data_IF_456670124192
#
_entry.id   IF_456670124192
#
_cell.length_a   1.000
_cell.length_b   1.000
_cell.length_c   1.000
_cell.angle_alpha   90.00
_cell.angle_beta   90.00
_cell.angle_gamma   90.00
#
_symmetry.space_group_name_H-M   'P 1'
#
loop_
_entity.id
_entity.type
_entity.pdbx_description
1 polymer ?
#
# COMPACT_ATOMS: atom_id res chain seq x y z
N UNK A 1 -72.88 -27.47 20.90
CA UNK A 1 -71.85 -26.96 19.34
C UNK A 1 -71.01 -25.42 19.88
N UNK A 2 -69.79 -25.57 19.78
CA UNK A 2 -68.76 -24.29 20.05
C UNK A 2 -68.11 -23.48 18.64
N UNK A 3 -68.55 -22.55 18.73
CA UNK A 3 -68.38 -22.10 17.12
C UNK A 3 -66.90 -21.59 17.43
N UNK A 4 -65.87 -22.08 16.59
CA UNK A 4 -64.62 -21.04 16.57
C UNK A 4 -64.29 -19.97 15.91
N UNK A 5 -64.29 -18.81 15.86
CA UNK A 5 -64.26 -17.82 14.99
C UNK A 5 -62.38 -17.25 15.17
N UNK A 6 -62.40 -18.42 13.71
CA UNK A 6 -60.80 -17.69 13.58
C UNK A 6 -60.70 -16.06 12.93
N UNK A 7 -60.00 -16.11 13.66
CA UNK A 7 -59.40 -14.42 13.56
C UNK A 7 -58.52 -13.93 12.19
N UNK A 8 -58.42 -13.82 11.49
CA UNK A 8 -57.27 -13.92 10.40
C UNK A 8 -57.05 -12.43 10.62
N UNK A 9 -55.99 -12.07 10.77
CA UNK A 9 -55.08 -10.83 11.19
C UNK A 9 -53.65 -10.85 10.00
N UNK A 10 -54.84 -9.57 9.10
CA UNK A 10 -53.95 -9.56 7.99
C UNK A 10 -52.62 -8.22 8.85
N UNK A 11 -51.71 -8.97 8.13
CA UNK A 11 -50.67 -7.79 8.41
C UNK A 11 -50.02 -7.23 7.27
N UNK A 12 -50.82 -5.92 6.97
CA UNK A 12 -50.16 -5.01 5.76
C UNK A 12 -48.76 -4.88 6.04
N UNK A 13 -47.65 -5.12 5.84
CA UNK A 13 -46.70 -4.79 5.44
C UNK A 13 -46.63 -3.11 4.75
N UNK A 14 -46.62 -2.23 5.37
CA UNK A 14 -46.29 -1.08 4.83
C UNK A 14 -44.84 -0.79 4.29
N UNK A 15 -45.03 -1.20 2.96
CA UNK A 15 -43.43 -0.64 2.15
C UNK A 15 -43.22 0.95 2.03
N UNK A 16 -42.63 1.38 3.31
CA UNK A 16 -42.13 2.42 3.51
C UNK A 16 -41.31 2.52 2.25
N UNK A 17 -41.54 3.68 0.81
CA UNK A 17 -41.05 3.79 -0.06
C UNK A 17 -40.12 4.74 0.48
N UNK A 18 -39.15 4.71 0.86
CA UNK A 18 -38.58 5.95 0.94
C UNK A 18 -38.20 6.70 0.01
N UNK A 19 -38.62 8.19 -0.21
CA UNK A 19 -39.22 8.88 -1.05
C UNK A 19 -38.21 9.60 -1.11
N UNK A 20 -36.98 9.88 -2.09
CA UNK A 20 -35.63 10.85 -1.98
C UNK A 20 -36.37 12.13 -2.40
N UNK A 21 -35.47 13.16 -1.58
CA UNK A 21 -35.76 14.71 -1.37
C UNK A 21 -35.33 15.24 -2.54
N UNK A 22 -36.18 15.94 -3.09
CA UNK A 22 -35.63 16.91 -4.45
C UNK A 22 -35.06 18.07 -3.86
N UNK A 23 -33.81 18.36 -4.34
CA UNK A 23 -33.37 19.81 -3.86
C UNK A 23 -32.49 20.15 -5.20
N UNK A 24 -32.05 21.80 -4.95
CA UNK A 24 -31.14 22.28 -5.90
C UNK A 24 -29.86 22.94 -5.37
N UNK A 25 -29.20 22.82 -6.12
CA UNK A 25 -27.62 23.25 -5.43
C UNK A 25 -27.03 24.50 -6.32
N UNK A 26 -26.14 25.34 -6.35
CA UNK A 26 -25.07 26.12 -6.83
C UNK A 26 -24.55 25.53 -8.13
N UNK A 27 -23.54 24.79 -7.27
CA UNK A 27 -22.58 23.82 -7.77
C UNK A 27 -22.18 22.81 -7.71
N UNK A 28 -22.00 21.77 -8.38
CA UNK A 28 -21.33 20.57 -8.46
C UNK A 28 -19.86 20.50 -8.05
N UNK A 29 -19.12 19.89 -7.01
CA UNK A 29 -17.97 19.98 -7.69
C UNK A 29 -17.63 18.56 -7.35
N UNK A 30 -16.97 17.88 -8.81
CA UNK A 30 -16.46 16.87 -8.64
C UNK A 30 -15.08 16.43 -7.62
N UNK A 31 -14.70 15.17 -7.39
CA UNK A 31 -13.54 15.06 -6.59
C UNK A 31 -13.54 13.52 -6.56
N UNK A 32 -12.26 12.96 -7.35
CA UNK A 32 -11.70 12.05 -7.02
C UNK A 32 -10.96 11.58 -6.12
N UNK A 33 -11.05 10.72 -5.56
CA UNK A 33 -10.60 10.74 -4.39
C UNK A 33 -9.20 9.71 -5.14
N UNK A 34 -7.98 10.23 -3.98
CA UNK A 34 -6.97 9.83 -4.67
C UNK A 34 -6.61 8.32 -3.78
N UNK A 35 -5.66 7.35 -4.31
CA UNK A 35 -5.62 6.66 -3.97
C UNK A 35 -4.45 6.47 -2.90
N UNK A 36 -3.90 7.69 -2.61
CA UNK A 36 -3.17 7.95 -1.80
C UNK A 36 -3.10 9.64 -1.62
N UNK A 37 -2.83 9.99 -0.39
CA UNK A 37 -2.59 11.53 -0.02
C UNK A 37 -3.86 11.78 0.12
N UNK A 38 -4.49 13.21 -0.60
CA UNK A 38 -5.43 14.18 -0.08
C UNK A 38 -5.66 14.83 -1.35
N UNK A 39 -7.23 15.35 -1.35
CA UNK A 39 -7.22 16.39 -2.36
C UNK A 39 -8.06 17.42 -1.60
N UNK A 40 -7.77 18.85 -1.83
CA UNK A 40 -8.50 20.29 -1.01
C UNK A 40 -9.39 20.64 -2.17
N UNK A 41 -10.49 20.66 -1.79
CA UNK A 41 -11.48 21.83 -3.23
C UNK A 41 -12.35 23.08 -1.73
N UNK A 42 -12.74 24.13 -2.62
CA UNK A 42 -13.48 24.75 -2.18
C UNK A 42 -14.54 25.08 -2.62
N UNK A 43 -16.00 25.28 -1.13
CA UNK A 43 -16.75 25.29 -1.45
C UNK A 43 -18.31 25.67 -0.92
N UNK A 44 -18.61 26.84 -1.28
CA UNK A 44 -19.78 27.74 -0.81
C UNK A 44 -20.88 27.11 -0.31
N UNK A 45 -22.04 27.73 0.23
CA UNK A 45 -23.20 27.43 0.81
C UNK A 45 -24.51 27.03 -0.66
N UNK A 46 -24.55 26.10 -0.30
CA UNK A 46 -25.11 25.78 -0.72
C UNK A 46 -24.76 24.54 -2.24
N UNK A 47 -23.17 24.56 -2.22
CA UNK A 47 -21.97 23.67 -3.07
C UNK A 47 -22.53 22.69 -2.37
N UNK A 48 -22.14 21.33 -3.27
CA UNK A 48 -22.08 20.43 -3.23
C UNK A 48 -20.93 19.69 -3.76
N UNK A 49 -20.30 18.47 -2.57
CA UNK A 49 -18.87 18.02 -3.16
C UNK A 49 -19.71 16.30 -3.48
N UNK A 50 -18.96 15.77 -5.13
CA UNK A 50 -19.37 14.58 -5.46
C UNK A 50 -18.44 13.69 -4.92
N UNK A 51 -18.23 13.03 -4.41
CA UNK A 51 -16.87 12.50 -4.41
C UNK A 51 -16.89 11.27 -4.54
N UNK A 52 -16.27 10.77 -5.39
CA UNK A 52 -16.06 9.13 -6.10
C UNK A 52 -15.15 8.55 -5.72
N UNK A 53 -15.24 7.07 -5.44
CA UNK A 53 -14.01 6.04 -4.68
C UNK A 53 -13.12 5.67 -5.88
N UNK A 54 -11.89 4.99 -5.36
CA UNK A 54 -11.18 4.56 -5.97
C UNK A 54 -11.53 3.26 -6.67
N UNK A 55 -11.12 2.78 -7.49
CA UNK A 55 -11.44 0.97 -8.13
C UNK A 55 -11.15 0.22 -7.19
N UNK A 56 -10.15 -0.11 -6.59
CA UNK A 56 -9.52 -0.85 -5.56
C UNK A 56 -10.16 -0.51 -4.10
N UNK A 57 -11.02 -0.73 -3.21
CA UNK A 57 -11.68 -0.63 -2.06
C UNK A 57 -10.85 -1.72 -1.22
N UNK A 58 -9.86 -2.44 -1.53
CA UNK A 58 -9.65 -3.64 -0.86
C UNK A 58 -9.39 -3.41 0.77
N UNK A 59 -8.93 -2.39 0.63
CA UNK A 59 -8.26 -1.62 1.97
C UNK A 59 -9.05 -0.35 2.64
N UNK A 60 -9.72 -0.13 2.24
CA UNK A 60 -10.87 1.24 1.93
C UNK A 60 -11.87 1.29 3.10
N UNK A 61 -11.66 1.64 4.26
CA UNK A 61 -12.55 1.51 5.30
C UNK A 61 -13.72 3.20 5.75
N UNK A 62 -13.58 4.23 4.91
CA UNK A 62 -13.67 5.47 5.36
C UNK A 62 -13.50 6.67 4.57
N UNK A 63 -14.04 7.43 4.55
CA UNK A 63 -13.26 8.83 4.78
C UNK A 63 -13.38 9.85 5.35
N UNK A 64 -12.65 10.32 5.21
CA UNK A 64 -12.27 11.56 6.19
C UNK A 64 -12.17 13.17 5.50
N UNK A 65 -12.92 13.81 6.10
CA UNK A 65 -13.21 15.16 5.57
C UNK A 65 -13.07 16.23 6.62
N UNK A 66 -11.83 16.56 6.60
CA UNK A 66 -11.36 18.01 7.05
C UNK A 66 -11.93 19.21 6.39
N UNK A 67 -12.68 19.87 7.27
CA UNK A 67 -13.38 21.54 6.76
C UNK A 67 -12.90 22.14 7.59
N UNK A 68 -12.10 23.66 7.00
CA UNK A 68 -12.29 24.87 7.59
C UNK A 68 -13.21 25.54 7.06
N UNK A 69 -13.62 25.85 8.26
CA UNK A 69 -14.72 26.78 8.59
C UNK A 69 -14.13 28.29 8.60
N UNK A 70 -14.66 29.10 7.27
CA UNK A 70 -14.58 30.70 7.32
C UNK A 70 -14.93 30.96 8.59
N UNK A 71 -13.97 31.90 9.18
CA UNK A 71 -14.00 32.68 10.83
C UNK A 71 -15.41 33.36 10.30
N UNK A 72 -15.79 34.09 9.92
CA UNK A 72 -17.06 35.22 9.35
C UNK A 72 -18.22 33.89 9.89
N UNK A 73 -18.27 32.72 9.07
CA UNK A 73 -19.28 31.70 9.15
C UNK A 73 -19.27 31.16 10.62
N UNK A 74 -18.30 30.97 11.33
CA UNK A 74 -18.30 30.03 12.41
C UNK A 74 -19.28 31.02 13.39
N UNK A 75 -19.11 32.16 13.30
CA UNK A 75 -20.38 33.44 14.10
C UNK A 75 -21.93 32.41 13.75
N UNK A 76 -22.11 32.23 13.17
CA UNK A 76 -23.55 31.99 12.61
C UNK A 76 -23.53 30.24 12.39
N UNK A 77 -22.90 29.64 13.50
CA UNK A 77 -23.07 28.53 13.92
C UNK A 77 -25.22 28.34 14.55
N UNK A 78 -25.84 26.72 13.32
CA UNK A 78 -26.81 26.34 13.39
C UNK A 78 -27.49 27.46 12.34
N UNK A 79 -27.00 28.17 11.24
CA UNK A 79 -27.25 28.74 10.54
C UNK A 79 -27.17 28.08 9.05
N UNK A 80 -25.68 27.40 9.03
CA UNK A 80 -25.30 26.19 7.49
C UNK A 80 -25.37 24.95 8.60
N UNK A 81 -26.09 24.49 7.35
CA UNK A 81 -26.08 22.58 7.80
C UNK A 81 -24.67 22.09 6.67
N UNK A 82 -24.14 20.73 6.83
CA UNK A 82 -24.14 19.98 6.09
C UNK A 82 -24.47 18.94 6.42
N UNK A 83 -24.72 18.37 4.89
CA UNK A 83 -25.84 17.12 4.56
C UNK A 83 -25.21 15.90 3.48
N UNK A 84 -25.47 14.57 4.09
CA UNK A 84 -25.09 13.82 3.40
C UNK A 84 -25.80 13.03 2.00
N UNK A 85 -25.69 12.74 1.39
CA UNK A 85 -27.28 11.94 0.48
C UNK A 85 -26.47 10.71 -0.40
N UNK A 86 -27.31 9.95 -0.66
CA UNK A 86 -27.20 8.93 -1.26
C UNK A 86 -28.32 8.59 -2.62
N UNK A 87 -28.03 7.42 -3.53
CA UNK A 87 -28.68 7.33 -4.44
C UNK A 87 -29.28 8.49 -4.91
N UNK A 88 -28.13 9.31 -5.69
CA UNK A 88 -28.67 10.57 -6.62
C UNK A 88 -29.49 9.91 -7.91
N UNK A 89 -30.48 10.86 -8.43
CA UNK A 89 -30.73 10.88 -9.75
C UNK A 89 -30.97 12.72 -10.16
N UNK A 90 -30.52 13.13 -10.92
CA UNK A 90 -29.44 12.31 -12.18
C UNK A 90 -27.77 11.79 -11.42
N UNK A 91 -27.01 10.75 -11.79
CA UNK A 91 -25.96 10.70 -11.33
C UNK A 91 -25.24 12.34 -11.31
N UNK A 92 -24.07 12.67 -10.50
CA UNK A 92 -23.77 14.20 -10.43
C UNK A 92 -22.19 13.98 -11.41
N UNK A 93 -22.92 15.44 -12.04
CA UNK A 93 -21.73 16.26 -13.26
C UNK A 93 -21.64 17.35 -12.49
N UNK A 94 -20.46 17.98 -13.27
CA UNK A 94 -20.03 19.11 -12.95
C UNK A 94 -21.07 20.56 -13.79
N UNK A 95 -22.13 19.72 -14.00
CA UNK A 95 -23.47 20.79 -14.84
C UNK A 95 -24.39 20.48 -14.31
N UNK A 96 -24.61 19.64 -13.63
CA UNK A 96 -25.82 18.77 -12.48
C UNK A 96 -26.08 19.98 -11.73
N UNK A 97 -27.12 20.27 -11.13
CA UNK A 97 -27.56 21.02 -10.11
C UNK A 97 -28.91 20.97 -9.49
N UNK A 98 -30.04 20.20 -9.98
CA UNK A 98 -31.21 19.25 -9.80
C UNK A 98 -30.92 18.16 -9.50
N UNK A 99 -30.99 17.36 -8.30
CA UNK A 99 -30.89 16.41 -7.40
C UNK A 99 -32.46 15.76 -7.01
N UNK A 100 -32.45 14.47 -7.20
CA UNK A 100 -33.33 13.77 -6.08
C UNK A 100 -32.73 12.36 -5.40
N UNK A 101 -32.32 12.69 -3.92
CA UNK A 101 -31.53 11.68 -3.47
C UNK A 101 -32.16 11.52 -2.01
N UNK A 102 -31.69 10.41 -1.45
CA UNK A 102 -32.01 9.97 0.37
C UNK A 102 -31.26 10.46 0.84
N UNK A 103 -31.23 11.82 1.65
CA UNK A 103 -30.74 12.21 3.06
C UNK A 103 -30.45 11.10 4.09
N UNK A 104 -29.27 10.84 4.44
CA UNK A 104 -28.84 10.32 5.13
C UNK A 104 -28.32 10.50 6.32
N UNK A 105 -28.36 11.95 6.38
CA UNK A 105 -27.92 12.98 7.86
C UNK A 105 -27.68 14.16 7.60
N UNK A 106 -28.36 15.10 8.54
CA UNK A 106 -27.58 16.93 8.04
C UNK A 106 -27.65 17.11 9.65
N UNK A 107 -26.56 17.98 9.74
CA UNK A 107 -26.03 18.50 11.15
C UNK A 107 -25.45 19.85 10.37
N UNK A 108 -25.76 20.86 11.16
CA UNK A 108 -24.97 22.26 11.72
C UNK A 108 -23.24 22.02 11.89
N UNK A 109 -22.63 23.05 11.19
CA UNK A 109 -21.39 23.72 11.19
C UNK A 109 -21.14 23.83 12.72
N UNK A 110 -20.39 23.50 13.47
CA UNK A 110 -19.61 23.64 15.00
C UNK A 110 -19.34 25.78 14.95
N UNK A 111 -19.75 26.27 16.35
CA UNK A 111 -19.44 27.44 16.38
C UNK A 111 -18.03 27.39 16.28
N UNK A 112 -16.79 26.79 15.65
CA UNK A 112 -15.36 26.80 15.62
C UNK A 112 -14.57 26.95 14.24
N UNK A 113 -13.44 26.63 14.16
CA UNK A 113 -12.78 27.10 12.98
C UNK A 113 -12.40 25.50 11.35
N UNK A 114 -12.96 24.63 12.59
CA UNK A 114 -12.85 23.56 11.78
C UNK A 114 -13.65 22.33 12.28
N UNK A 115 -13.93 21.44 11.03
CA UNK A 115 -14.30 20.03 11.70
C UNK A 115 -14.61 19.13 10.72
N UNK A 116 -13.80 18.38 11.38
CA UNK A 116 -13.14 17.21 11.26
C UNK A 116 -13.86 15.28 10.96
N UNK A 117 -15.04 15.38 9.75
CA UNK A 117 -15.62 14.20 9.85
C UNK A 117 -14.79 13.04 9.20
N UNK A 118 -15.55 11.87 10.17
CA UNK A 118 -15.13 10.55 9.24
C UNK A 118 -16.64 9.99 8.92
N UNK A 119 -16.46 9.58 7.64
CA UNK A 119 -17.93 8.91 7.27
C UNK A 119 -17.30 7.03 7.07
N UNK A 120 -17.87 6.49 8.19
CA UNK A 120 -17.21 4.48 7.44
C UNK A 120 -18.08 4.56 6.81
N UNK A 121 -17.42 3.38 5.99
CA UNK A 121 -18.04 2.59 4.43
C UNK A 121 -18.46 1.39 4.61
N UNK A 122 -17.52 0.74 5.69
CA UNK A 122 -17.86 -0.78 6.04
C UNK A 122 -17.91 -1.20 7.37
N UNK A 123 -18.53 -2.04 7.62
CA UNK A 123 -18.31 -2.74 8.77
C UNK A 123 -17.91 -3.98 9.16
N UNK A 124 -17.22 -5.09 9.67
CA UNK A 124 -16.73 -3.70 11.22
C UNK A 124 -15.53 -3.16 10.70
N UNK A 125 -15.47 -2.08 11.34
CA UNK A 125 -14.37 -0.94 10.80
C UNK A 125 -12.97 -0.94 12.34
N UNK A 126 -12.29 -0.21 12.00
CA UNK A 126 -10.98 -0.30 12.70
C UNK A 126 -11.09 1.11 13.11
N UNK A 127 -11.64 2.36 12.88
CA UNK A 127 -11.70 3.78 12.52
C UNK A 127 -11.21 3.94 14.14
N UNK A 128 -10.15 4.48 14.18
CA UNK A 128 -9.80 5.02 15.75
C UNK A 128 -10.29 7.17 16.06
N UNK A 129 -10.94 6.79 16.73
CA UNK A 129 -11.98 8.05 17.47
C UNK A 129 -10.84 9.19 17.96
N UNK A 130 -10.49 10.07 17.46
CA UNK A 130 -9.51 11.34 18.38
C UNK A 130 -10.56 12.22 18.65
N UNK A 131 -10.15 13.31 19.92
CA UNK A 131 -10.58 14.06 20.61
C UNK A 131 -11.21 15.53 19.88
N UNK A 132 -11.14 15.19 17.84
CA UNK A 132 -11.09 16.41 17.46
C UNK A 132 -12.01 15.59 16.09
N UNK A 133 -11.63 14.37 15.98
CA UNK A 133 -13.24 13.68 14.64
C UNK A 133 -14.66 14.21 15.42
N UNK A 134 -14.95 14.18 14.31
CA UNK A 134 -16.68 13.07 14.33
C UNK A 134 -16.75 11.93 13.70
N UNK A 135 -16.99 10.91 14.07
CA UNK A 135 -16.86 9.40 13.07
C UNK A 135 -18.98 9.56 13.32
N UNK A 136 -19.16 9.07 12.03
CA UNK A 136 -20.96 9.34 11.90
C UNK A 136 -21.04 7.65 12.18
N UNK A 137 -22.12 7.64 13.38
CA UNK A 137 -22.66 6.56 14.18
C UNK A 137 -23.12 5.27 12.75
N UNK A 138 -23.58 5.77 11.85
CA UNK A 138 -24.16 4.72 10.42
C UNK A 138 -22.82 4.57 9.40
N UNK A 139 -22.81 3.22 9.32
CA UNK A 139 -22.38 2.68 7.76
C UNK A 139 -22.46 3.37 6.60
N UNK A 140 -22.19 3.94 5.50
CA UNK A 140 -22.64 4.26 4.45
C UNK A 140 -22.51 3.23 3.52
N UNK A 141 -23.10 2.44 3.13
CA UNK A 141 -22.64 1.66 1.69
C UNK A 141 -22.62 1.86 0.77
N UNK A 142 -21.51 2.13 -0.10
CA UNK A 142 -21.87 3.03 -1.47
C UNK A 142 -22.05 2.20 -2.08
N UNK A 143 -23.57 1.57 -2.42
CA UNK A 143 -24.43 0.89 -3.42
C UNK A 143 -24.21 1.82 -4.76
N UNK A 144 -23.67 3.32 -4.65
CA UNK A 144 -23.69 4.20 -5.92
C UNK A 144 -21.63 4.55 -5.70
N UNK A 145 -20.84 4.88 -6.44
CA UNK A 145 -19.25 4.68 -6.62
C UNK A 145 -19.26 6.59 -6.22
N UNK A 146 -20.98 7.18 -5.57
CA UNK A 146 -20.65 8.58 -5.74
C UNK A 146 -21.24 8.80 -3.82
N UNK A 147 -20.04 9.22 -2.99
CA UNK A 147 -20.90 9.85 -1.67
C UNK A 147 -21.04 11.37 -1.73
N UNK A 148 -22.43 12.07 -1.72
CA UNK A 148 -22.35 13.22 -2.29
C UNK A 148 -22.53 14.38 -0.74
N UNK A 149 -21.39 15.22 -0.52
CA UNK A 149 -21.99 16.03 0.54
C UNK A 149 -21.64 17.45 0.45
N UNK A 150 -23.00 17.68 0.72
CA UNK A 150 -23.62 19.53 0.57
C UNK A 150 -23.77 20.06 1.73
N UNK A 151 -23.14 21.41 1.76
CA UNK A 151 -23.04 22.52 2.34
C UNK A 151 -24.90 23.41 2.08
N UNK A 152 -25.51 23.97 3.18
CA UNK A 152 -26.63 23.92 2.83
C UNK A 152 -27.10 25.25 3.99
N UNK A 153 -27.65 26.35 3.27
CA UNK A 153 -28.45 27.82 4.39
C UNK A 153 -29.95 26.71 5.19
N UNK A 154 -30.12 26.72 6.47
CA UNK A 154 -30.95 26.53 6.99
C UNK A 154 -31.71 27.41 7.92
N UNK A 155 -30.80 28.39 8.63
CA UNK A 155 -31.43 29.50 8.62
C UNK A 155 -31.36 31.10 7.89
N UNK A 156 -32.08 31.80 7.75
CA UNK A 156 -31.87 33.54 7.17
C UNK A 156 -30.84 34.42 8.55
N UNK A 157 -30.21 35.58 7.68
CA UNK A 157 -29.54 36.22 8.69
C UNK A 157 -28.25 36.36 8.08
N UNK A 158 -27.51 35.26 7.72
CA UNK A 158 -26.15 36.20 7.61
C UNK A 158 -26.06 36.65 6.25
N UNK A 159 -25.01 37.93 6.55
CA UNK A 159 -24.81 39.00 5.23
C UNK A 159 -24.74 38.18 3.97
N UNK A 160 -24.97 38.55 2.90
CA UNK A 160 -24.82 38.09 1.66
C UNK A 160 -23.05 38.19 1.32
N UNK A 161 -22.07 39.24 1.52
CA UNK A 161 -21.46 39.05 1.44
C UNK A 161 -20.10 37.67 2.54
N UNK A 162 -20.60 36.97 3.44
CA UNK A 162 -20.19 36.43 4.28
C UNK A 162 -20.49 34.90 3.18
N UNK A 163 -21.87 34.84 2.60
CA UNK A 163 -22.51 33.85 2.14
C UNK A 163 -21.28 33.05 0.93
N UNK A 164 -20.64 34.31 0.45
CA UNK A 164 -19.74 33.67 -0.76
C UNK A 164 -18.25 33.40 -0.34
N UNK A 165 -18.41 33.24 0.79
CA UNK A 165 -17.10 32.92 2.21
C UNK A 165 -17.03 31.20 1.94
N UNK A 166 -15.85 30.67 1.13
CA UNK A 166 -15.55 29.51 0.77
C UNK A 166 -15.38 28.58 1.84
N UNK A 167 -16.16 27.63 1.86
CA UNK A 167 -15.22 26.21 2.96
C UNK A 167 -14.15 25.52 2.72
N UNK A 168 -12.99 25.25 3.20
CA UNK A 168 -12.02 24.53 2.78
C UNK A 168 -12.13 23.52 2.90
N UNK A 169 -12.56 22.57 2.09
CA UNK A 169 -12.69 20.41 2.00
C UNK A 169 -11.49 20.07 1.70
N UNK A 170 -11.17 19.28 2.44
CA UNK A 170 -9.82 18.27 2.52
C UNK A 170 -10.87 16.71 2.73
N UNK A 171 -10.33 16.26 1.04
CA UNK A 171 -10.61 15.01 1.22
C UNK A 171 -9.67 13.65 1.73
N UNK A 172 -10.06 12.99 2.27
CA UNK A 172 -9.04 11.88 2.66
C UNK A 172 -9.30 10.62 2.15
N UNK A 173 -8.93 9.45 2.07
CA UNK A 173 -9.01 7.98 2.53
C UNK A 173 -8.59 7.20 3.72
N UNK A 174 -9.59 6.75 4.24
CA UNK A 174 -9.19 6.22 5.73
C UNK A 174 -9.05 4.67 5.32
N UNK A 175 -7.87 4.43 5.95
CA UNK A 175 -7.64 2.22 5.10
C UNK A 175 -7.61 1.92 6.65
N UNK A 176 -7.67 0.67 6.31
CA UNK A 176 -7.37 -0.38 7.14
C UNK A 176 -6.08 -0.06 7.94
N UNK A 177 -5.45 -0.78 8.86
CA UNK A 177 -4.05 -1.15 9.48
C UNK A 177 -3.20 -2.29 8.50
N UNK A 178 -3.33 -2.41 7.47
CA UNK A 178 -2.82 -3.44 5.92
C UNK A 178 -2.94 -2.93 4.98
N UNK A 179 -1.82 -3.52 4.65
CA UNK A 179 -1.03 -3.36 3.18
C UNK A 179 -1.13 -4.64 2.13
N UNK A 180 -0.56 -4.59 1.13
CA UNK A 180 0.04 -5.60 0.47
C UNK A 180 1.18 -5.80 -0.31
N UNK A 181 2.07 -7.12 0.07
CA UNK A 181 3.50 -6.90 -0.36
C UNK A 181 3.17 -7.67 -1.64
N UNK A 182 3.38 -7.70 -2.61
CA UNK A 182 3.90 -8.21 -3.98
C UNK A 182 5.84 -8.39 -4.17
N UNK A 183 5.81 -9.53 -4.45
CA UNK A 183 7.29 -10.21 -4.50
C UNK A 183 7.42 -10.35 -5.89
N UNK A 184 8.58 -9.71 -6.28
CA UNK A 184 9.02 -10.17 -7.62
C UNK A 184 10.86 -11.02 -7.70
N UNK A 185 10.30 -11.83 -7.81
CA UNK A 185 11.61 -12.81 -8.08
C UNK A 185 12.54 -13.05 -9.25
N UNK A 186 13.97 -12.34 -9.08
CA UNK A 186 14.60 -12.57 -9.99
C UNK A 186 15.46 -13.57 -10.23
N UNK A 187 14.98 -15.15 -10.98
CA UNK A 187 16.31 -16.03 -10.65
C UNK A 187 17.55 -16.23 -11.56
N UNK A 188 18.50 -16.51 -11.10
CA UNK A 188 19.80 -16.94 -12.34
C UNK A 188 19.69 -17.33 -12.83
N UNK A 189 20.27 -17.41 -14.25
CA UNK A 189 20.91 -17.90 -15.52
C UNK A 189 21.86 -19.05 -15.25
N UNK A 190 21.68 -19.84 -16.10
CA UNK A 190 23.07 -20.87 -16.57
C UNK A 190 24.06 -19.94 -17.51
N UNK A 191 24.71 -20.83 -18.33
CA UNK A 191 26.01 -20.24 -18.90
C UNK A 191 25.42 -20.28 -19.95
N UNK A 192 24.05 -20.48 -20.40
CA UNK A 192 23.59 -20.62 -21.56
C UNK A 192 22.39 -19.65 -21.83
N UNK A 193 22.18 -18.62 -21.17
CA UNK A 193 21.39 -17.64 -20.53
C UNK A 193 19.91 -18.52 -20.32
N UNK A 194 19.97 -19.72 -19.70
CA UNK A 194 18.70 -20.68 -19.59
C UNK A 194 18.13 -20.19 -18.15
N UNK A 195 17.50 -19.37 -17.79
CA UNK A 195 16.50 -19.32 -16.29
C UNK A 195 16.99 -20.66 -15.31
N UNK A 196 17.44 -20.48 -14.42
CA UNK A 196 17.22 -21.73 -13.17
C UNK A 196 16.28 -21.63 -11.86
N UNK A 197 15.30 -22.23 -12.59
CA UNK A 197 13.90 -22.31 -11.79
C UNK A 197 13.66 -23.29 -10.64
N UNK A 198 13.94 -23.00 -9.40
CA UNK A 198 14.21 -24.34 -8.57
C UNK A 198 13.11 -24.00 -7.38
N UNK A 199 12.17 -25.10 -6.08
CA UNK A 199 11.86 -24.76 -5.33
C UNK A 199 12.27 -23.70 -4.24
N UNK A 200 11.72 -23.10 -3.65
CA UNK A 200 12.30 -22.49 -2.59
C UNK A 200 10.69 -22.29 -1.45
N UNK A 201 11.12 -21.65 -0.02
CA UNK A 201 10.17 -21.47 1.04
C UNK A 201 10.00 -20.41 1.22
N UNK A 202 8.96 -19.44 1.40
CA UNK A 202 9.44 -18.09 2.13
C UNK A 202 8.28 -18.28 2.97
N UNK A 203 9.53 -17.57 4.25
CA UNK A 203 9.21 -17.01 5.60
C UNK A 203 8.58 -15.45 5.84
N UNK A 204 7.90 -15.53 6.40
CA UNK A 204 6.95 -14.04 6.87
C UNK A 204 7.39 -13.65 8.34
N UNK A 205 8.10 -13.10 8.60
CA UNK A 205 8.31 -12.56 10.06
C UNK A 205 8.67 -13.97 10.47
N UNK A 206 9.20 -14.96 10.55
CA UNK A 206 9.52 -16.54 10.97
C UNK A 206 8.77 -17.27 10.81
N UNK A 207 7.52 -16.66 9.97
CA UNK A 207 6.21 -17.71 9.83
C UNK A 207 6.30 -17.77 8.41
N UNK A 208 5.48 -19.35 8.17
CA UNK A 208 5.44 -19.84 7.14
C UNK A 208 4.43 -19.40 6.07
N UNK A 209 4.69 -18.49 4.77
CA UNK A 209 3.86 -17.69 4.07
C UNK A 209 3.79 -18.35 2.93
N UNK A 210 2.39 -18.10 2.65
CA UNK A 210 1.53 -18.78 1.71
C UNK A 210 1.12 -17.76 0.51
N UNK A 211 2.13 -17.30 -0.80
CA UNK A 211 1.75 -16.24 -1.50
C UNK A 211 0.33 -16.50 -2.74
N UNK A 212 -0.18 -16.11 -2.83
CA UNK A 212 -1.05 -16.11 -3.65
C UNK A 212 -0.91 -15.10 -4.57
N UNK A 213 -0.38 -15.69 -5.94
CA UNK A 213 0.19 -14.95 -7.08
C UNK A 213 1.21 -14.34 -6.94
N UNK A 214 2.19 -14.39 -6.08
CA UNK A 214 3.24 -13.41 -5.18
C UNK A 214 3.06 -12.60 -4.67
N UNK A 215 1.71 -12.89 -4.02
CA UNK A 215 1.29 -11.63 -3.44
C UNK A 215 1.03 -12.14 -2.13
N UNK A 216 0.52 -11.49 -0.80
CA UNK A 216 -0.10 -11.55 0.22
C UNK A 216 -0.50 -10.24 1.25
N UNK A 217 -1.01 -10.07 2.34
CA UNK A 217 -1.88 -8.90 2.83
C UNK A 217 -1.07 -9.32 4.32
N UNK A 218 -0.16 -8.02 4.91
CA UNK A 218 0.16 -7.94 6.13
C UNK A 218 -0.54 -6.65 6.73
N UNK A 219 0.03 -7.34 8.23
CA UNK A 219 -0.04 -5.53 9.11
C UNK A 219 0.68 -4.47 8.25
N UNK A 220 0.39 -3.17 9.15
CA UNK A 220 1.25 -1.79 8.62
C UNK A 220 2.16 -1.98 9.61
N UNK A 221 3.28 -1.68 9.13
CA UNK A 221 4.79 -1.84 9.88
C UNK A 221 6.09 -2.56 9.31
N UNK A 222 7.07 -2.90 9.89
CA UNK A 222 8.37 -3.04 9.48
C UNK A 222 7.99 -4.46 9.40
N UNK A 223 8.41 -5.31 8.29
CA UNK A 223 8.39 -6.72 8.21
C UNK A 223 9.72 -7.41 7.88
N UNK A 224 9.87 -8.64 7.83
CA UNK A 224 10.94 -9.00 6.89
C UNK A 224 11.33 -10.34 6.62
N UNK A 225 11.38 -10.93 5.05
CA UNK A 225 11.04 -11.23 4.10
C UNK A 225 12.57 -12.55 4.41
N UNK A 226 12.44 -13.92 4.96
CA UNK A 226 13.56 -14.83 4.34
C UNK A 226 13.39 -16.16 3.34
N UNK A 227 13.74 -16.64 2.73
CA UNK A 227 13.22 -17.30 1.32
C UNK A 227 14.66 -18.77 1.52
N UNK A 228 14.38 -19.51 1.61
CA UNK A 228 15.02 -20.90 2.23
C UNK A 228 15.23 -21.87 0.68
N UNK A 229 15.97 -21.94 0.37
CA UNK A 229 16.16 -23.57 -0.83
C UNK A 229 17.43 -24.27 -0.29
N UNK A 230 17.26 -25.21 -1.30
CA UNK A 230 18.32 -26.15 -1.42
C UNK A 230 19.33 -26.15 -2.79
N UNK A 231 18.53 -24.78 -3.33
CA UNK A 231 19.27 -24.76 -4.86
C UNK A 231 19.73 -23.15 -4.67
N UNK A 232 19.23 -22.33 -3.63
CA UNK A 232 19.89 -20.91 -3.79
C UNK A 232 20.28 -20.58 -2.75
N UNK A 233 21.22 -19.58 -2.87
CA UNK A 233 21.44 -19.33 -1.08
C UNK A 233 20.49 -18.50 -0.74
N UNK A 234 20.33 -18.85 0.86
CA UNK A 234 19.25 -17.82 1.55
C UNK A 234 19.17 -16.34 1.53
N UNK A 235 18.12 -15.52 1.03
CA UNK A 235 18.23 -14.20 1.12
C UNK A 235 17.24 -14.18 2.06
N UNK A 236 17.41 -12.76 2.90
CA UNK A 236 16.91 -11.99 4.09
C UNK A 236 16.73 -10.64 3.05
N UNK A 237 15.27 -9.92 3.65
CA UNK A 237 14.99 -8.85 2.87
C UNK A 237 14.60 -8.24 4.25
N UNK A 238 14.21 -6.66 4.96
CA UNK A 238 13.52 -5.92 5.53
C UNK A 238 12.29 -5.18 4.51
N UNK A 239 10.96 -5.00 4.83
CA UNK A 239 10.42 -3.93 4.00
C UNK A 239 9.95 -3.41 4.89
N UNK A 240 8.90 -2.13 4.15
CA UNK A 240 7.68 -1.68 5.13
C UNK A 240 6.41 -1.55 4.24
N UNK A 241 5.65 -2.14 5.09
CA UNK A 241 4.28 -1.84 4.56
C UNK A 241 3.44 -0.63 5.38
N UNK A 242 2.54 0.11 4.53
CA UNK A 242 1.70 1.26 4.83
C UNK A 242 0.21 0.72 4.21
N UNK A 243 -0.56 1.44 5.08
CA UNK A 243 -2.02 1.40 4.78
C UNK A 243 -2.24 2.17 3.70
N UNK A 244 -2.83 0.84 2.88
CA UNK A 244 -3.26 0.84 1.72
C UNK A 244 -2.62 0.61 0.78
N UNK A 245 -1.71 0.26 0.95
CA UNK A 245 -0.66 0.19 -0.42
C UNK A 245 0.30 -0.67 -1.00
N UNK A 246 0.79 -0.95 -2.02
CA UNK A 246 1.10 -2.09 -2.19
C UNK A 246 2.56 -1.62 -2.29
N UNK A 247 3.12 -2.70 -1.44
CA UNK A 247 4.98 -2.79 -1.21
C UNK A 247 5.28 -3.70 -2.08
N UNK A 248 5.99 -3.59 -3.36
CA UNK A 248 7.11 -4.09 -3.99
C UNK A 248 7.80 -4.25 -3.86
N UNK A 249 8.54 -5.99 -3.59
CA UNK A 249 10.10 -6.40 -2.91
C UNK A 249 10.80 -7.32 -4.19
N UNK A 250 11.49 -6.77 -4.86
CA UNK A 250 12.58 -7.30 -5.71
C UNK A 250 13.62 -8.35 -4.73
N UNK A 251 13.50 -9.30 -5.22
CA UNK A 251 14.64 -10.40 -4.72
C UNK A 251 15.11 -10.96 -5.48
N UNK A 252 16.28 -10.64 -5.89
CA UNK A 252 17.26 -12.00 -6.88
C UNK A 252 17.79 -13.16 -6.03
N UNK A 253 17.37 -14.18 -6.60
CA UNK A 253 17.84 -15.22 -6.32
C UNK A 253 19.59 -15.34 -6.40
N UNK A 254 20.38 -16.06 -5.87
CA UNK A 254 21.36 -16.53 -6.11
C UNK A 254 22.02 -18.09 -6.07
N UNK A 255 22.52 -18.85 -6.99
CA UNK A 255 22.65 -20.36 -6.69
C UNK A 255 23.28 -20.47 -5.93
N UNK A 256 23.08 -21.63 -5.41
CA UNK A 256 24.23 -22.17 -4.12
C UNK A 256 25.10 -22.85 -4.45
N UNK A 257 25.51 -22.81 -5.68
CA UNK A 257 26.83 -23.38 -5.94
C UNK A 257 28.46 -22.48 -5.36
N UNK A 258 29.53 -22.57 -4.86
CA UNK A 258 30.39 -22.15 -4.46
C UNK A 258 30.86 -21.11 -5.38
N UNK A 259 31.52 -20.03 -5.31
CA UNK A 259 32.31 -19.31 -6.14
C UNK A 259 33.51 -19.06 -5.39
N UNK A 260 34.66 -18.85 -6.56
CA UNK A 260 36.08 -19.06 -6.93
C UNK A 260 36.95 -17.34 -6.80
N UNK A 261 37.37 -16.14 -6.06
CA UNK A 261 38.13 -15.24 -6.24
C UNK A 261 39.50 -15.43 -6.71
N UNK A 262 40.03 -15.48 -7.48
CA UNK A 262 41.50 -15.50 -7.59
C UNK A 262 42.00 -13.55 -7.93
N UNK A 263 43.28 -13.55 -6.45
CA UNK A 263 43.88 -12.42 -6.47
C UNK A 263 45.39 -12.89 -6.74
N UNK A 264 45.95 -12.37 -7.73
CA UNK A 264 47.03 -12.58 -8.31
C UNK A 264 47.83 -11.43 -8.98
N UNK A 265 49.52 -11.31 -9.21
CA UNK A 265 50.12 -10.85 -9.48
C UNK A 265 49.93 -10.65 -10.68
N UNK A 266 50.08 -9.70 -12.09
CA UNK A 266 50.33 -9.80 -13.31
C UNK A 266 51.21 -10.97 -13.87
N UNK A 267 50.60 -11.49 -14.85
CA UNK A 267 51.75 -12.95 -15.40
C UNK A 267 51.65 -13.84 -14.49
N UNK A 268 50.84 -14.01 -13.70
CA UNK A 268 50.29 -15.32 -12.77
C UNK A 268 49.49 -16.33 -13.88
N UNK A 269 50.65 -17.67 -13.49
CA UNK A 269 49.77 -18.36 -14.59
C UNK A 269 48.88 -19.35 -13.12
N UNK A 270 47.76 -19.62 -13.70
CA UNK A 270 46.61 -20.39 -12.23
C UNK A 270 45.94 -21.41 -13.21
N UNK A 271 46.21 -22.25 -12.11
CA UNK A 271 45.65 -23.73 -12.67
C UNK A 271 44.53 -24.41 -11.40
N UNK A 272 43.50 -24.95 -11.82
CA UNK A 272 42.16 -25.25 -10.87
C UNK A 272 42.54 -26.84 -11.24
N UNK A 273 42.52 -27.57 -10.67
CA UNK A 273 42.46 -29.05 -10.66
C UNK A 273 43.02 -29.36 -11.40
N UNK A 274 44.52 -29.00 -12.15
CA UNK A 274 45.81 -28.98 -13.22
C UNK A 274 44.97 -28.25 -14.22
N UNK A 275 43.78 -27.59 -14.64
CA UNK A 275 43.80 -26.97 -15.39
C UNK A 275 43.86 -25.91 -15.49
N UNK A 276 44.28 -25.18 -16.71
CA UNK A 276 44.87 -23.58 -16.44
C UNK A 276 43.52 -23.04 -16.75
N UNK A 277 43.41 -22.05 -15.91
CA UNK A 277 42.32 -21.31 -15.99
C UNK A 277 42.81 -19.49 -16.44
N UNK A 278 41.88 -18.98 -16.88
CA UNK A 278 42.28 -17.66 -17.63
C UNK A 278 42.24 -17.00 -16.21
N UNK A 279 42.97 -16.10 -16.27
CA UNK A 279 43.11 -14.78 -15.13
C UNK A 279 42.00 -13.80 -15.23
N UNK A 280 41.36 -13.69 -14.34
CA UNK A 280 40.02 -12.75 -14.16
C UNK A 280 40.04 -12.31 -12.71
N UNK A 281 39.91 -11.00 -12.50
CA UNK A 281 39.45 -10.11 -11.24
C UNK A 281 37.54 -10.98 -10.86
N UNK A 282 37.19 -11.33 -11.75
CA UNK A 282 35.71 -11.24 -11.27
C UNK A 282 35.47 -13.13 -10.43
N UNK A 283 34.43 -13.29 -9.64
CA UNK A 283 34.46 -14.66 -9.11
C UNK A 283 33.69 -16.00 -9.96
N UNK A 284 34.45 -16.33 -9.97
CA UNK A 284 33.39 -17.59 -10.71
C UNK A 284 32.95 -18.81 -10.28
N UNK A 285 32.27 -19.71 -10.82
CA UNK A 285 31.81 -20.84 -10.43
C UNK A 285 32.61 -21.99 -9.70
N UNK A 286 32.66 -22.70 -8.76
CA UNK A 286 33.29 -24.10 -9.02
C UNK A 286 32.08 -25.22 -8.67
N UNK A 287 33.00 -26.27 -8.38
CA UNK A 287 31.77 -27.43 -7.75
C UNK A 287 32.25 -27.46 -6.43
N UNK A 288 31.29 -28.47 -5.48
CA UNK A 288 31.17 -28.39 -4.49
C UNK A 288 32.74 -29.54 -3.99
N UNK A 289 33.21 -29.63 -3.26
CA UNK A 289 34.50 -30.55 -2.58
C UNK A 289 35.68 -30.14 -2.54
N UNK A 290 36.55 -30.65 -2.85
CA UNK A 290 37.87 -30.60 -2.79
C UNK A 290 38.82 -29.77 -3.72
N UNK A 291 39.08 -28.94 -4.13
CA UNK A 291 39.85 -28.39 -5.18
C UNK A 291 41.39 -27.61 -4.78
N UNK A 292 42.44 -28.06 -5.73
CA UNK A 292 43.75 -27.55 -5.87
C UNK A 292 43.79 -26.70 -6.66
N UNK A 293 44.39 -25.44 -6.18
CA UNK A 293 44.69 -24.25 -6.54
C UNK A 293 46.27 -24.27 -7.10
N UNK A 294 47.04 -24.04 -7.91
CA UNK A 294 48.54 -23.89 -8.46
C UNK A 294 48.69 -22.86 -9.10
N UNK A 295 49.66 -21.85 -8.45
CA UNK A 295 49.94 -20.69 -9.28
C UNK A 295 51.30 -21.09 -9.13
N UNK A 296 51.50 -20.40 -10.80
CA UNK A 296 53.34 -19.87 -11.35
C UNK A 296 53.81 -19.20 -11.47
N UNK A 297 54.52 -18.38 -11.20
CA UNK A 297 55.01 -17.30 -11.22
C UNK A 297 56.53 -17.30 -11.90
N UNK A 298 57.05 -16.99 -13.10
CA UNK A 298 58.33 -17.34 -13.50
C UNK A 298 58.70 -18.65 -12.93
N UNK A 299 59.68 -19.02 -12.20
CA UNK A 299 60.07 -20.06 -11.91
C UNK A 299 59.58 -20.53 -10.41
N UNK A 300 58.30 -19.66 -9.84
CA UNK A 300 58.25 -19.60 -8.73
C UNK A 300 57.17 -20.60 -8.84
N UNK A 301 56.39 -21.92 -8.13
CA UNK A 301 55.30 -22.31 -8.24
C UNK A 301 55.02 -22.51 -6.72
N UNK A 302 53.60 -22.17 -6.01
CA UNK A 302 53.07 -22.62 -4.82
C UNK A 302 51.77 -23.16 -4.96
N UNK A 303 51.41 -24.56 -4.01
CA UNK A 303 49.43 -24.80 -4.68
C UNK A 303 49.29 -24.86 -2.91
N UNK A 304 47.94 -24.27 -3.38
CA UNK A 304 46.76 -24.23 -1.90
C UNK A 304 45.64 -25.06 -2.28
N UNK A 305 44.80 -25.56 -1.26
CA UNK A 305 44.00 -26.29 -1.82
C UNK A 305 43.10 -25.80 -0.51
N UNK A 306 41.83 -25.58 -1.31
CA UNK A 306 40.50 -24.98 -0.16
C UNK A 306 39.29 -26.06 -0.35
N UNK A 307 38.54 -26.24 0.49
CA UNK A 307 37.44 -27.24 0.46
C UNK A 307 35.89 -26.37 0.19
N UNK A 308 35.49 -26.31 -0.93
CA UNK A 308 34.36 -25.75 -1.62
C UNK A 308 33.01 -26.51 -0.63
N UNK A 309 32.17 -25.66 -0.46
CA UNK A 309 30.75 -26.28 0.19
C UNK A 309 29.73 -24.67 -0.10
N UNK A 310 28.94 -25.02 -0.70
CA UNK A 310 27.50 -24.68 -1.35
C UNK A 310 27.60 -23.31 -0.25
N UNK A 311 26.72 -22.30 -0.86
CA UNK A 311 26.21 -21.17 -0.12
C UNK A 311 27.74 -20.48 0.22
N UNK A 312 28.86 -20.49 -0.08
CA UNK A 312 29.79 -19.75 0.32
C UNK A 312 30.61 -19.60 -0.61
N UNK A 313 31.77 -18.21 -0.77
CA UNK A 313 32.40 -17.73 -1.84
C UNK A 313 33.66 -17.81 -1.43
N UNK A 314 34.84 -18.12 -1.57
CA UNK A 314 36.07 -18.02 -1.84
C UNK A 314 36.99 -16.95 -2.27
N UNK A 315 37.96 -16.40 -1.51
CA UNK A 315 39.07 -15.29 -1.69
C UNK A 315 40.32 -16.16 -1.82
N UNK A 316 41.21 -16.57 -2.87
CA UNK A 316 42.42 -16.54 -2.50
C UNK A 316 43.72 -15.75 -3.38
N UNK A 317 44.26 -15.37 -2.67
CA UNK A 317 45.37 -14.08 -2.85
C UNK A 317 46.35 -14.49 -2.48
N UNK A 318 47.27 -14.53 -3.63
CA UNK A 318 48.72 -14.78 -3.82
C UNK A 318 49.93 -13.42 -3.48
N UNK A 319 49.96 -13.47 -2.66
CA UNK A 319 51.36 -12.17 -2.02
C UNK A 319 52.58 -12.36 -2.20
N UNK A 320 53.71 -11.69 -2.48
CA UNK A 320 54.96 -12.23 -3.08
C UNK A 320 55.76 -11.47 -1.90
N UNK A 321 56.42 -11.72 -1.17
CA UNK A 321 57.06 -10.37 -0.37
C UNK A 321 58.20 -10.88 -0.72
N UNK A 322 59.23 -9.74 -1.16
CA UNK A 322 60.47 -9.76 -1.32
C UNK A 322 61.04 -8.91 0.16
N UNK A 323 61.83 -9.64 0.75
CA UNK A 323 63.12 -9.02 1.84
C UNK A 323 64.42 -9.05 1.01
N UNK A 324 64.70 -8.03 1.05
CA UNK A 324 66.14 -7.28 0.51
C UNK A 324 67.20 -7.20 1.63
N UNK A 325 67.73 -8.01 2.16
CA UNK A 325 69.10 -8.25 3.28
C UNK A 325 70.25 -6.90 2.43
N UNK A 326 70.74 -6.23 3.14
CA UNK A 326 72.11 -5.80 2.77
C UNK A 326 73.37 -6.28 3.61
N UNK A 327 73.89 -7.46 2.87
CA UNK A 327 75.56 -7.86 3.55
C UNK A 327 76.14 -6.58 3.25
N UNK A 328 77.25 -6.46 4.33
CA UNK A 328 78.22 -5.60 4.44
C UNK A 328 79.05 -6.88 3.97
#
# INVERSE_FOLDING_TARGET
>A
MKKNILIFTVFIFLNIVATGETFRIHKTIMVNMPETGNVAVQAGINDALAITLPEDTTFFQGIELDIKIPEVLSRYYGSVAYSLYTGLTPMPTDTTINYTGTREMIDTIPGRLSLNLIIPLVEPNTIKKTPYSIILPAVYSLNSSVLFFRFQLVMKGIPEDYEKEPFTVTVKPVYIDKGRMELDIIYPQDENGQTLEFPYTVFIDEQLATLEAQKTILDTGTHYISMVSDHYRNETRTFSVEPGKTTKLEVELRDIAPTLQVIAPDNTKIFLDEVEIPYTKDAFVISQGEHMIRFVVGDYETVRSIQAVNGRSYVVNLSLEVEVTETL
#
